data_IF_045876447113
#
_entry.id   IF_045876447113
#
_cell.length_a   1.000
_cell.length_b   1.000
_cell.length_c   1.000
_cell.angle_alpha   90.00
_cell.angle_beta   90.00
_cell.angle_gamma   90.00
#
_symmetry.space_group_name_H-M   'P 1'
#
loop_
_entity.id
_entity.type
_entity.pdbx_description
1 polymer ?
#
# COMPACT_ATOMS: atom_id res chain seq x y z
N UNK A 1 15.13 0.20 -82.35
CA UNK A 1 14.07 0.53 -80.92
C UNK A 1 13.79 -0.61 -80.40
N UNK A 2 14.24 -0.34 -78.61
CA UNK A 2 14.00 -1.66 -77.93
C UNK A 2 12.52 -1.58 -77.39
N UNK A 3 12.07 -2.83 -77.57
CA UNK A 3 10.86 -3.16 -77.43
C UNK A 3 10.14 -2.94 -76.34
N UNK A 4 8.94 -2.03 -76.33
CA UNK A 4 8.14 -1.65 -75.26
C UNK A 4 8.01 -2.76 -74.05
N UNK A 5 7.93 -4.01 -74.20
CA UNK A 5 7.52 -4.95 -73.71
C UNK A 5 9.05 -5.12 -72.66
N UNK A 6 10.27 -4.85 -72.83
CA UNK A 6 11.41 -4.96 -72.33
C UNK A 6 11.61 -3.99 -71.56
N UNK A 7 11.25 -2.59 -71.85
CA UNK A 7 10.70 -1.90 -70.97
C UNK A 7 9.81 -2.04 -69.77
N UNK A 8 8.94 -2.39 -69.61
CA UNK A 8 7.67 -2.35 -69.17
C UNK A 8 8.25 -3.79 -68.17
N UNK A 9 8.92 -5.29 -68.81
CA UNK A 9 9.48 -5.75 -67.61
C UNK A 9 10.24 -5.41 -66.56
N UNK A 10 11.20 -4.76 -66.84
CA UNK A 10 12.03 -3.90 -66.18
C UNK A 10 11.47 -2.94 -65.23
N UNK A 11 10.79 -2.31 -65.50
CA UNK A 11 9.93 -1.40 -64.95
C UNK A 11 9.13 -2.31 -63.22
N UNK A 12 8.54 -3.20 -63.82
CA UNK A 12 8.24 -4.49 -63.09
C UNK A 12 8.86 -4.71 -61.99
N UNK A 13 10.19 -5.24 -62.21
CA UNK A 13 10.87 -5.95 -61.80
C UNK A 13 11.55 -4.72 -60.91
N UNK A 14 11.87 -3.54 -61.24
CA UNK A 14 12.73 -2.44 -60.16
C UNK A 14 11.45 -1.94 -59.21
N UNK A 15 10.19 -2.11 -59.54
CA UNK A 15 9.35 -1.61 -58.41
C UNK A 15 8.86 -2.73 -57.33
N UNK A 16 9.17 -4.22 -57.64
CA UNK A 16 9.01 -5.46 -57.04
C UNK A 16 10.11 -5.69 -56.12
N UNK A 17 11.35 -5.22 -56.59
CA UNK A 17 12.67 -5.27 -56.16
C UNK A 17 12.70 -4.18 -54.67
N UNK A 18 12.05 -2.84 -54.72
CA UNK A 18 12.31 -2.15 -53.96
C UNK A 18 11.09 -1.76 -52.91
N UNK A 19 9.92 -2.78 -53.59
CA UNK A 19 8.69 -3.11 -52.30
C UNK A 19 9.46 -4.19 -51.30
N UNK A 20 10.58 -4.97 -52.09
CA UNK A 20 11.18 -6.29 -51.38
C UNK A 20 12.31 -5.89 -50.29
N UNK A 21 13.00 -4.45 -50.63
CA UNK A 21 14.32 -3.84 -49.54
C UNK A 21 13.03 -3.19 -48.69
N UNK A 22 12.19 -2.10 -49.36
CA UNK A 22 11.10 -1.80 -48.12
C UNK A 22 10.54 -2.43 -47.36
N UNK A 23 10.25 -3.72 -47.55
CA UNK A 23 9.60 -4.93 -46.76
C UNK A 23 10.52 -5.85 -45.57
N UNK A 24 11.56 -5.62 -46.22
CA UNK A 24 13.02 -6.28 -45.08
C UNK A 24 13.63 -4.56 -44.44
N UNK A 25 13.92 -3.96 -44.84
CA UNK A 25 13.76 -2.20 -43.57
C UNK A 25 13.09 -2.30 -42.67
N UNK A 26 11.64 -2.39 -43.16
CA UNK A 26 10.62 -2.54 -41.99
C UNK A 26 10.71 -3.24 -41.24
N UNK A 27 10.83 -4.78 -41.79
CA UNK A 27 10.85 -6.22 -40.75
C UNK A 27 12.36 -6.12 -39.48
N UNK A 28 13.37 -5.25 -40.12
CA UNK A 28 14.62 -4.94 -39.00
C UNK A 28 14.15 -3.84 -38.40
N UNK A 29 13.49 -2.49 -38.64
CA UNK A 29 12.90 -1.68 -37.76
C UNK A 29 11.95 -2.42 -36.59
N UNK A 30 11.32 -3.22 -37.39
CA UNK A 30 10.16 -3.79 -36.07
C UNK A 30 10.87 -5.04 -35.11
N UNK A 31 12.24 -5.85 -35.38
CA UNK A 31 12.64 -6.20 -34.72
C UNK A 31 13.58 -5.60 -33.57
N UNK A 32 14.02 -4.40 -33.95
CA UNK A 32 14.80 -3.53 -33.13
C UNK A 32 14.34 -2.88 -32.65
N UNK A 33 12.74 -2.51 -32.59
CA UNK A 33 11.67 -1.81 -31.65
C UNK A 33 11.05 -3.03 -30.68
N UNK A 34 11.08 -4.02 -30.92
CA UNK A 34 10.74 -5.36 -30.32
C UNK A 34 12.20 -5.72 -29.22
N UNK A 35 13.36 -5.68 -29.51
CA UNK A 35 14.56 -5.74 -28.80
C UNK A 35 14.38 -4.16 -27.76
N UNK A 36 14.52 -2.91 -28.45
CA UNK A 36 13.98 -2.27 -27.32
C UNK A 36 13.22 -2.49 -26.24
N UNK A 37 11.98 -2.46 -26.83
CA UNK A 37 10.67 -2.79 -25.77
C UNK A 37 11.03 -3.58 -24.81
N UNK A 38 12.00 -4.79 -25.12
CA UNK A 38 12.42 -6.06 -24.02
C UNK A 38 12.89 -5.58 -23.12
N UNK A 39 14.32 -4.26 -23.77
CA UNK A 39 15.36 -4.08 -23.19
C UNK A 39 14.78 -3.06 -22.12
N UNK A 40 13.90 -2.02 -22.43
CA UNK A 40 13.33 -0.74 -21.77
C UNK A 40 12.11 -1.35 -20.79
N UNK A 41 10.95 -2.03 -21.18
CA UNK A 41 10.35 -2.21 -20.27
C UNK A 41 10.24 -2.70 -18.45
N UNK A 42 11.61 -3.58 -18.51
CA UNK A 42 12.22 -3.76 -17.15
C UNK A 42 12.80 -2.66 -16.34
N UNK A 43 13.78 -1.77 -17.24
CA UNK A 43 14.04 -0.50 -16.53
C UNK A 43 13.18 0.42 -16.25
N UNK A 44 11.98 0.57 -17.32
CA UNK A 44 10.69 1.58 -16.94
C UNK A 44 10.21 0.68 -15.37
N UNK A 45 9.82 -0.67 -15.18
CA UNK A 45 9.33 -0.68 -14.30
C UNK A 45 10.31 -0.77 -12.85
N UNK A 46 11.46 -1.15 -13.01
CA UNK A 46 11.95 -1.02 -11.85
C UNK A 46 12.21 0.61 -11.46
N UNK A 47 11.80 1.72 -12.37
CA UNK A 47 11.97 3.00 -11.52
C UNK A 47 10.75 3.30 -10.94
N UNK A 48 9.52 2.81 -11.68
CA UNK A 48 8.07 2.83 -11.45
C UNK A 48 8.35 2.12 -9.53
N UNK A 49 8.18 0.83 -9.61
CA UNK A 49 8.59 -0.02 -8.42
C UNK A 49 9.22 0.83 -7.29
N UNK A 50 9.99 1.40 -7.65
CA UNK A 50 11.36 2.54 -6.59
C UNK A 50 10.37 3.79 -6.23
N UNK A 51 9.10 4.46 -7.49
CA UNK A 51 8.73 5.92 -7.07
C UNK A 51 7.58 4.76 -6.46
N UNK A 52 6.93 3.90 -6.42
CA UNK A 52 5.68 2.82 -5.89
C UNK A 52 5.98 3.05 -4.33
N UNK A 53 7.49 2.11 -3.89
CA UNK A 53 8.03 2.26 -2.59
C UNK A 53 7.94 3.25 -2.34
N UNK A 54 8.84 4.37 -2.79
CA UNK A 54 8.14 5.98 -1.68
C UNK A 54 7.40 6.40 -1.67
N UNK A 55 6.28 6.38 -2.45
CA UNK A 55 4.58 6.91 -2.17
C UNK A 55 4.21 5.97 -1.22
N UNK A 56 4.59 4.33 -1.10
CA UNK A 56 3.93 3.90 -0.03
C UNK A 56 4.51 4.45 1.45
N UNK A 57 5.63 4.30 1.20
CA UNK A 57 6.18 4.93 2.18
C UNK A 57 5.74 6.49 3.16
N UNK A 58 5.77 7.08 2.35
CA UNK A 58 4.68 8.16 2.43
C UNK A 58 3.56 7.84 3.20
N UNK A 59 3.06 7.84 2.47
CA UNK A 59 1.60 7.08 3.06
C UNK A 59 1.47 6.72 4.58
N UNK A 60 2.24 5.26 4.60
CA UNK A 60 2.56 5.12 6.24
C UNK A 60 2.93 6.04 6.95
N UNK A 61 3.48 7.09 6.91
CA UNK A 61 4.02 7.98 8.11
C UNK A 61 2.57 8.82 8.03
N UNK A 62 2.25 9.48 6.48
CA UNK A 62 0.95 10.31 6.95
C UNK A 62 -0.18 9.10 8.26
N UNK A 63 -0.42 8.60 7.58
CA UNK A 63 -1.39 7.27 8.30
C UNK A 63 -1.14 7.39 9.77
N UNK A 64 0.32 6.98 10.47
CA UNK A 64 0.97 6.44 11.77
C UNK A 64 0.31 8.52 12.56
N UNK A 65 0.78 9.45 11.81
CA UNK A 65 0.50 10.22 12.19
C UNK A 65 -1.16 11.41 12.52
N UNK A 66 -1.52 10.36 11.48
CA UNK A 66 -3.05 10.69 11.40
C UNK A 66 -3.72 10.07 12.91
N UNK A 67 -3.49 8.93 12.83
CA UNK A 67 -3.95 7.84 14.02
C UNK A 67 -3.41 8.15 15.22
N UNK A 68 -2.55 8.82 15.48
CA UNK A 68 -2.15 9.46 16.95
C UNK A 68 -2.79 10.92 17.16
N UNK A 69 -3.10 11.75 15.62
CA UNK A 69 -3.59 12.91 16.20
C UNK A 69 -5.41 12.11 16.73
N UNK A 70 -6.12 11.36 15.76
CA UNK A 70 -6.97 10.78 16.01
C UNK A 70 -7.24 10.60 17.39
N UNK A 71 -6.12 9.65 17.96
CA UNK A 71 -6.21 9.25 19.03
C UNK A 71 -6.10 10.10 20.64
N UNK A 72 -5.28 11.10 20.38
CA UNK A 72 -5.09 12.58 21.24
C UNK A 72 -6.26 13.20 21.01
N UNK A 73 -7.30 12.76 20.13
CA UNK A 73 -8.31 14.05 20.19
C UNK A 73 -9.76 12.92 21.11
N UNK A 74 -9.32 11.97 20.92
CA UNK A 74 -10.37 11.07 21.84
C UNK A 74 -10.37 11.06 23.19
N UNK A 75 -11.11 11.73 24.10
CA UNK A 75 -11.29 12.52 25.31
C UNK A 75 -12.01 10.94 25.84
N UNK A 76 -11.48 9.95 26.94
CA UNK A 76 -11.68 9.48 27.52
C UNK A 76 -12.56 9.77 28.86
N UNK A 77 -14.03 9.28 28.76
CA UNK A 77 -15.15 9.64 29.38
C UNK A 77 -14.64 8.94 31.27
N UNK A 78 -13.73 7.79 31.39
CA UNK A 78 -13.60 7.00 32.38
C UNK A 78 -11.76 6.78 32.46
N UNK A 79 -11.46 6.63 33.57
CA UNK A 79 -9.83 6.46 33.77
C UNK A 79 -9.22 5.20 33.51
N UNK A 80 -10.43 4.11 33.10
CA UNK A 80 -9.87 2.70 32.44
C UNK A 80 -9.76 3.22 30.92
N UNK A 81 -10.79 3.67 30.26
CA UNK A 81 -10.69 4.35 28.69
C UNK A 81 -9.48 5.41 28.76
N UNK A 82 -9.30 6.01 29.59
CA UNK A 82 -7.85 7.08 29.38
C UNK A 82 -6.55 6.07 29.37
N UNK A 83 -6.54 4.96 30.32
CA UNK A 83 -5.61 4.18 29.77
C UNK A 83 -5.05 2.95 28.77
N UNK A 84 -6.50 2.93 28.18
CA UNK A 84 -6.78 2.49 26.75
C UNK A 84 -5.92 3.31 25.84
N UNK A 85 -6.53 4.44 25.44
CA UNK A 85 -6.39 5.25 24.83
C UNK A 85 -4.85 5.79 25.07
N UNK A 86 -4.15 5.76 26.47
CA UNK A 86 -2.94 5.97 26.42
C UNK A 86 -1.83 4.75 25.71
N UNK A 87 -2.19 3.84 26.71
CA UNK A 87 -1.27 1.99 25.97
C UNK A 87 -1.65 2.82 24.43
N UNK A 88 -2.51 2.32 23.50
CA UNK A 88 -2.39 2.76 22.65
C UNK A 88 -1.64 3.77 21.52
N UNK A 89 -1.58 4.87 22.33
CA UNK A 89 -0.93 6.04 21.85
C UNK A 89 0.54 5.62 21.69
N UNK A 90 1.01 5.25 23.27
CA UNK A 90 1.85 4.94 23.40
C UNK A 90 2.71 3.97 22.14
N UNK A 91 2.27 3.11 21.82
CA UNK A 91 2.22 1.91 20.86
C UNK A 91 2.80 2.73 19.12
N UNK A 92 1.49 3.71 19.10
CA UNK A 92 1.68 4.11 17.79
C UNK A 92 2.61 5.24 17.75
N UNK A 93 2.82 5.80 18.94
CA UNK A 93 4.51 6.60 18.78
C UNK A 93 6.03 5.40 18.63
N UNK A 94 5.90 4.63 19.38
CA UNK A 94 6.94 3.30 19.07
C UNK A 94 7.04 2.54 17.57
N UNK A 95 5.46 2.63 16.80
CA UNK A 95 5.47 2.42 15.40
C UNK A 95 6.03 3.83 14.63
N UNK A 96 5.63 4.74 15.03
CA UNK A 96 5.91 6.11 14.28
C UNK A 96 7.41 5.95 14.15
N UNK A 97 8.28 5.93 16.13
CA UNK A 97 9.50 5.83 15.81
C UNK A 97 10.45 5.13 15.24
N UNK A 98 9.96 4.06 15.37
CA UNK A 98 10.49 2.64 14.15
C UNK A 98 10.37 2.88 12.31
N UNK A 99 8.97 3.34 12.06
CA UNK A 99 8.98 3.60 10.66
C UNK A 99 9.91 5.05 10.30
N UNK A 100 10.46 5.77 11.17
CA UNK A 100 11.35 7.04 11.12
C UNK A 100 12.76 6.73 10.99
N UNK A 101 13.38 5.46 12.10
CA UNK A 101 14.50 5.24 11.86
C UNK A 101 14.94 3.84 10.76
N UNK A 102 13.60 3.47 10.65
CA UNK A 102 14.00 2.22 9.50
C UNK A 102 13.92 2.63 8.15
N UNK A 103 13.14 4.12 8.15
CA UNK A 103 12.66 4.48 6.75
C UNK A 103 13.41 3.89 5.31
N UNK A 104 14.93 4.38 6.00
CA UNK A 104 15.38 4.03 4.75
C UNK A 104 16.11 1.78 3.90
N UNK A 105 15.53 1.19 5.63
CA UNK A 105 15.55 -0.01 5.35
C UNK A 105 14.74 -0.52 5.11
N UNK A 106 13.40 -0.51 4.97
CA UNK A 106 12.37 -1.01 5.35
C UNK A 106 11.86 -1.54 3.40
N UNK A 107 11.81 -3.11 3.47
CA UNK A 107 10.89 -3.89 2.48
C UNK A 107 9.44 -3.28 2.16
N UNK A 108 9.04 -3.17 1.06
CA UNK A 108 7.99 -3.22 0.24
C UNK A 108 6.68 -4.19 1.27
N UNK A 109 7.03 -5.49 1.67
CA UNK A 109 6.33 -6.34 2.31
C UNK A 109 6.11 -6.28 3.59
N UNK A 110 7.32 -5.69 4.15
CA UNK A 110 7.10 -4.86 5.27
C UNK A 110 6.22 -3.96 5.97
N UNK A 111 6.19 -2.99 4.64
CA UNK A 111 5.25 -1.92 4.29
C UNK A 111 4.36 -2.25 4.07
N UNK A 112 3.72 -3.17 3.62
CA UNK A 112 2.40 -3.89 3.30
C UNK A 112 1.82 -4.26 5.04
N UNK A 113 2.77 -5.11 5.49
CA UNK A 113 2.45 -5.69 6.74
C UNK A 113 1.92 -4.89 8.29
N UNK A 114 3.14 -3.37 8.13
CA UNK A 114 2.94 -2.73 8.75
C UNK A 114 1.60 -1.90 8.01
N UNK A 115 1.05 -1.67 7.17
CA UNK A 115 -0.54 -1.40 7.07
C UNK A 115 -1.25 -1.86 7.67
N UNK A 116 -1.41 -3.22 7.12
CA UNK A 116 -1.95 -4.00 7.93
C UNK A 116 -2.21 -4.07 9.13
N UNK A 117 -0.83 -3.79 9.76
CA UNK A 117 -1.03 -3.56 11.73
C UNK A 117 -2.20 -2.27 11.44
N UNK A 118 -1.51 -1.20 11.49
CA UNK A 118 -2.25 -0.20 11.47
C UNK A 118 -3.77 -0.28 10.86
N UNK A 119 -3.99 -0.56 9.90
CA UNK A 119 -5.95 -0.55 9.52
C UNK A 119 -6.45 -1.14 10.97
N UNK A 120 -5.72 -1.96 11.79
CA UNK A 120 -6.12 -3.00 12.81
C UNK A 120 -6.74 -1.88 14.46
N UNK A 121 -5.56 -0.97 14.23
CA UNK A 121 -5.42 0.42 15.30
C UNK A 121 -6.46 1.46 15.07
N UNK A 122 -6.65 1.74 13.65
CA UNK A 122 -7.41 2.28 13.16
C UNK A 122 -9.03 2.36 13.51
N UNK A 123 -9.32 0.91 13.10
CA UNK A 123 -10.77 0.12 13.20
C UNK A 123 -11.38 0.32 15.56
N UNK A 124 -10.07 0.08 15.64
CA UNK A 124 -10.39 0.18 17.20
C UNK A 124 -10.69 1.76 17.52
N UNK A 125 -9.68 2.92 17.14
CA UNK A 125 -9.75 4.20 16.99
C UNK A 125 -11.16 4.55 16.73
N UNK A 126 -11.73 3.87 15.63
CA UNK A 126 -13.23 3.95 15.16
C UNK A 126 -14.17 3.72 16.21
N UNK A 127 -13.64 2.77 17.01
CA UNK A 127 -14.96 1.71 17.86
C UNK A 127 -14.94 3.05 19.04
N UNK A 128 -13.67 3.38 19.65
CA UNK A 128 -13.48 4.70 20.45
C UNK A 128 -14.89 5.96 19.95
N UNK A 129 -14.58 6.50 19.02
CA UNK A 129 -15.36 7.68 18.44
C UNK A 129 -17.06 7.23 18.60
N UNK A 130 -17.41 5.83 18.62
CA UNK A 130 -18.69 5.35 18.41
C UNK A 130 -18.69 5.05 20.56
N UNK A 131 -17.90 5.37 21.36
CA UNK A 131 -17.66 5.01 22.97
C UNK A 131 -17.72 3.35 23.16
N UNK A 132 -17.78 3.01 22.37
CA UNK A 132 -17.21 1.30 22.19
C UNK A 132 -15.90 1.18 22.56
N UNK A 133 -15.81 1.06 23.71
CA UNK A 133 -14.50 1.10 24.69
C UNK A 133 -14.66 -0.54 24.89
N UNK A 134 -13.15 -1.34 24.96
CA UNK A 134 -13.24 -2.57 25.12
C UNK A 134 -13.11 -3.00 26.61
N UNK A 135 -12.57 -2.29 27.76
CA UNK A 135 -12.88 -2.10 28.99
C UNK A 135 -14.30 -1.56 29.19
N UNK A 136 -14.83 -2.07 29.45
CA UNK A 136 -16.41 -1.62 30.02
C UNK A 136 -16.23 -1.89 31.39
N UNK A 137 -16.65 -1.28 32.55
CA UNK A 137 -16.68 -1.54 33.68
C UNK A 137 -17.81 -2.49 33.85
N UNK A 138 -17.90 -4.08 34.42
CA UNK A 138 -18.45 -4.77 35.06
C UNK A 138 -17.96 -3.93 36.24
N UNK A 139 -19.06 -2.99 36.41
CA UNK A 139 -19.44 -2.25 38.20
C UNK A 139 -20.12 -4.00 38.66
N UNK A 140 -18.91 -4.28 39.24
CA UNK A 140 -19.32 -5.32 40.19
C UNK A 140 -19.69 -4.54 41.52
N UNK A 141 -21.13 -5.40 41.37
CA UNK A 141 -22.28 -4.14 42.11
C UNK A 141 -22.18 -5.12 43.52
N UNK A 142 -20.92 -4.32 44.23
CA UNK A 142 -20.69 -4.87 45.29
C UNK A 142 -21.99 -5.09 46.36
N UNK A 143 -23.09 -4.40 46.32
CA UNK A 143 -24.39 -4.96 47.23
C UNK A 143 -25.20 -5.96 47.03
N UNK A 144 -24.78 -6.41 45.87
CA UNK A 144 -25.06 -7.80 45.21
C UNK A 144 -24.22 -9.12 45.60
N UNK A 145 -23.01 -8.85 45.33
CA UNK A 145 -22.50 -9.53 45.75
C UNK A 145 -22.29 -9.66 47.61
N UNK A 146 -22.50 -8.76 47.95
CA UNK A 146 -22.35 -8.86 49.63
C UNK A 146 -23.71 -9.75 50.17
N UNK A 147 -24.95 -9.23 49.15
CA UNK A 147 -25.97 -10.02 49.47
C UNK A 147 -26.36 -11.66 49.08
N UNK A 148 -25.16 -11.75 48.08
CA UNK A 148 -25.20 -13.28 47.80
C UNK A 148 -24.20 -14.18 48.30
N UNK A 149 -23.10 -13.52 49.41
CA UNK A 149 -22.36 -13.89 49.89
C UNK A 149 -22.65 -14.33 51.54
N UNK A 150 -23.63 -13.30 52.47
CA UNK A 150 -24.44 -13.20 53.35
C UNK A 150 -25.26 -14.50 53.05
N UNK A 151 -26.39 -14.90 51.93
CA UNK A 151 -27.16 -15.63 51.91
C UNK A 151 -26.38 -17.48 51.68
N UNK A 152 -24.85 -17.30 51.31
CA UNK A 152 -23.88 -18.47 51.16
C UNK A 152 -23.73 -18.62 52.81
N UNK A 153 -23.33 -17.91 53.39
CA UNK A 153 -22.93 -17.84 55.01
C UNK A 153 -23.90 -18.00 55.68
N UNK A 154 -24.86 -17.97 55.81
CA UNK A 154 -25.73 -18.20 57.25
C UNK A 154 -25.68 -17.05 58.09
N UNK A 155 -26.20 -16.24 57.96
CA UNK A 155 -26.29 -15.11 59.31
C UNK A 155 -27.90 -15.44 59.31
#
# INVERSE_FOLDING_TARGET
MVSKEIKARYSCKRKSDFMTYFAIYFFLLVVVFELYLIVWMPIQLKKEDVLQKHVAKENLVTLVDTLRNEAGKIGGGNSLNNGEIELTRKVLDLYALYIREYQDALELSQILDLYKMLNRYQAVIEQWKIKQFSFQKEAVNLPAAYQYLEKKNHL
#
